data_IF_240493770482
#
_entry.id   IF_240493770482
#
_cell.length_a   1.000
_cell.length_b   1.000
_cell.length_c   1.000
_cell.angle_alpha   90.00
_cell.angle_beta   90.00
_cell.angle_gamma   90.00
#
_symmetry.space_group_name_H-M   'P 1'
#
loop_
_entity.id
_entity.type
_entity.pdbx_description
1 polymer ?
#
# COMPACT_ATOMS: atom_id res chain seq x y z
N UNK A 1 -5.56 25.78 5.61
CA UNK A 1 -4.99 26.48 6.02
C UNK A 1 -4.39 25.42 4.95
N UNK A 2 -4.22 25.59 4.66
CA UNK A 2 -3.16 24.52 3.81
C UNK A 2 -1.88 23.81 3.98
N UNK A 3 -1.60 24.66 5.35
CA UNK A 3 -0.32 24.19 5.42
C UNK A 3 -0.55 22.93 5.97
N UNK A 4 -1.19 22.75 6.56
CA UNK A 4 -1.13 21.20 6.63
C UNK A 4 -0.62 20.29 5.48
N UNK A 5 -1.13 20.73 4.33
CA UNK A 5 -1.00 20.14 3.53
C UNK A 5 0.82 19.47 3.54
N UNK A 6 2.18 20.77 3.61
CA UNK A 6 2.97 20.57 3.53
C UNK A 6 3.53 19.52 4.42
N UNK A 7 2.76 19.58 5.39
CA UNK A 7 2.75 18.51 6.65
C UNK A 7 2.06 17.55 6.71
N UNK A 8 1.93 16.62 5.20
CA UNK A 8 0.63 15.26 5.10
C UNK A 8 1.43 14.17 5.86
N UNK A 9 0.92 12.97 5.63
CA UNK A 9 1.56 11.81 6.64
C UNK A 9 2.48 11.37 6.04
N UNK A 10 3.18 10.71 6.22
CA UNK A 10 4.59 9.61 5.25
C UNK A 10 3.61 9.43 3.93
N UNK A 11 2.73 8.48 3.90
CA UNK A 11 1.92 8.09 2.80
C UNK A 11 1.90 9.04 2.46
N UNK A 12 1.23 10.29 2.14
CA UNK A 12 1.23 11.53 0.96
C UNK A 12 2.54 11.85 0.66
N UNK A 13 3.44 12.07 1.48
CA UNK A 13 4.96 11.88 0.69
C UNK A 13 5.34 11.29 -0.50
N UNK A 14 5.26 9.89 0.29
CA UNK A 14 5.83 9.00 -0.47
C UNK A 14 4.69 8.67 -2.06
N UNK A 15 3.26 9.26 -2.00
CA UNK A 15 2.76 9.08 -2.98
C UNK A 15 3.34 10.13 -3.87
N UNK A 16 3.35 11.15 -3.65
CA UNK A 16 3.80 12.43 -4.26
C UNK A 16 4.96 12.15 -5.45
N UNK A 17 5.67 11.20 -4.54
CA UNK A 17 7.24 11.71 -4.92
C UNK A 17 6.81 10.43 -6.06
N UNK A 18 6.42 9.17 -5.81
CA UNK A 18 5.84 7.93 -6.78
C UNK A 18 5.28 8.55 -8.15
N UNK A 19 4.12 9.39 -7.85
CA UNK A 19 3.52 9.92 -8.58
C UNK A 19 4.01 10.63 -10.06
N UNK A 20 4.88 11.12 -9.39
CA UNK A 20 5.98 12.05 -10.25
C UNK A 20 6.29 11.28 -11.64
N UNK A 21 6.54 9.87 -11.24
CA UNK A 21 6.62 8.91 -12.54
C UNK A 21 5.50 8.44 -12.87
N UNK A 22 4.35 9.42 -13.08
CA UNK A 22 3.34 8.78 -13.67
C UNK A 22 2.71 7.84 -12.83
N UNK A 23 1.22 7.44 -13.85
CA UNK A 23 0.15 6.71 -13.20
C UNK A 23 1.16 5.82 -12.90
N UNK A 24 0.01 4.61 -12.03
CA UNK A 24 0.81 3.36 -11.59
C UNK A 24 -0.45 2.75 -10.72
N UNK A 25 -0.05 1.38 -10.65
CA UNK A 25 -1.03 0.71 -10.13
C UNK A 25 -0.15 -0.16 -8.93
N UNK A 26 -1.03 0.18 -7.89
CA UNK A 26 -1.10 0.23 -6.56
C UNK A 26 -1.20 -1.25 -5.71
N UNK A 27 -0.53 -2.21 -5.55
CA UNK A 27 -1.20 -3.64 -4.59
C UNK A 27 -1.12 -3.53 -3.39
N UNK A 28 -2.28 -4.00 -2.63
CA UNK A 28 -2.38 -3.32 -1.44
C UNK A 28 -2.73 -4.43 -0.97
N UNK A 29 -2.08 -4.90 0.87
CA UNK A 29 -2.49 -5.57 1.42
C UNK A 29 -2.56 -5.43 2.90
N UNK A 30 -3.25 -5.50 3.62
CA UNK A 30 -3.86 -5.12 4.73
C UNK A 30 -3.38 -5.93 5.66
N UNK A 31 -2.89 -5.75 6.58
CA UNK A 31 -2.19 -6.72 7.64
C UNK A 31 -2.61 -6.38 9.30
N UNK A 32 -2.56 -7.35 10.09
CA UNK A 32 -3.19 -7.40 11.60
C UNK A 32 -1.68 -7.42 12.40
N UNK A 33 -1.41 -6.48 13.28
CA UNK A 33 0.39 -6.91 13.76
C UNK A 33 -0.14 -7.15 15.34
N UNK A 34 0.40 -8.29 15.43
CA UNK A 34 0.24 -9.20 16.52
C UNK A 34 1.79 -9.48 16.81
N UNK A 35 2.67 -8.78 17.79
CA UNK A 35 4.15 -8.93 17.96
C UNK A 35 4.19 -9.89 18.79
N UNK A 36 5.28 -10.81 17.91
CA UNK A 36 5.83 -10.40 16.69
C UNK A 36 5.77 -10.40 15.50
N UNK A 37 4.06 -11.32 15.26
CA UNK A 37 3.30 -11.77 14.38
C UNK A 37 3.08 -10.41 13.17
N UNK A 38 2.90 -10.51 12.15
CA UNK A 38 2.53 -9.76 11.06
C UNK A 38 1.09 -10.94 9.96
N UNK A 39 0.36 -10.49 10.21
CA UNK A 39 -0.46 -11.51 9.54
C UNK A 39 -1.47 -10.72 8.17
N UNK A 40 -1.18 -11.56 7.20
CA UNK A 40 -1.93 -10.61 6.15
C UNK A 40 -4.00 -10.84 6.19
N UNK A 41 -4.74 -9.99 6.10
CA UNK A 41 -5.75 -10.38 5.95
C UNK A 41 -7.10 -10.21 4.91
N UNK A 42 -6.51 -9.01 4.27
CA UNK A 42 -6.88 -8.79 2.56
C UNK A 42 -6.05 -8.26 1.89
N UNK A 43 -6.39 -8.68 0.78
CA UNK A 43 -5.53 -7.44 -0.33
C UNK A 43 -6.61 -7.24 -1.52
N UNK A 44 -5.49 -5.85 -1.99
CA UNK A 44 -6.91 -5.52 -3.14
C UNK A 44 -5.44 -4.67 -3.94
N UNK A 45 -6.25 -3.76 -5.18
CA UNK A 45 -5.58 -3.15 -5.95
C UNK A 45 -5.86 -1.61 -6.21
N UNK A 46 -5.61 -0.90 -6.96
CA UNK A 46 -6.41 0.42 -6.91
C UNK A 46 -5.07 1.11 -8.26
N UNK A 47 -6.07 1.46 -9.06
CA UNK A 47 -5.27 2.11 -10.07
C UNK A 47 -4.86 3.80 -9.90
N UNK A 48 -3.53 3.90 -9.41
CA UNK A 48 -3.66 5.76 -9.28
C UNK A 48 -3.22 6.68 -10.18
N UNK A 49 -4.13 7.35 -10.81
CA UNK A 49 -4.01 7.88 -12.04
C UNK A 49 -3.87 9.69 -11.19
N UNK A 50 -4.08 10.01 -10.56
CA UNK A 50 -4.34 11.25 -10.33
C UNK A 50 -3.32 11.68 -8.34
N UNK A 51 -2.65 12.79 -8.51
CA UNK A 51 -2.25 12.87 -7.36
C UNK A 51 -2.46 13.65 -6.44
N UNK A 52 -3.83 13.58 -6.74
CA UNK A 52 -4.71 14.20 -5.18
C UNK A 52 -5.53 13.72 -4.40
N UNK A 53 -5.16 12.23 -4.41
CA UNK A 53 -5.73 11.50 -3.13
C UNK A 53 -4.91 11.44 -2.05
N UNK A 54 -4.92 11.70 -0.89
CA UNK A 54 -4.56 11.92 0.28
C UNK A 54 -4.70 10.47 1.88
N UNK A 55 -3.86 10.42 2.35
CA UNK A 55 -4.34 9.18 3.46
C UNK A 55 -5.74 9.07 3.68
N UNK A 56 -6.60 10.39 3.98
CA UNK A 56 -7.69 9.54 4.65
C UNK A 56 -9.04 9.45 3.20
N UNK A 57 -8.25 9.93 1.91
CA UNK A 57 -9.19 8.97 0.93
C UNK A 57 -9.13 7.50 1.22
N UNK A 58 -7.55 7.36 1.03
CA UNK A 58 -7.53 5.53 1.37
C UNK A 58 -7.93 5.22 2.49
N UNK A 59 -7.48 5.52 3.69
CA UNK A 59 -8.60 5.01 5.01
C UNK A 59 -9.56 4.75 4.27
N UNK A 60 -10.41 5.91 3.85
CA UNK A 60 -12.12 5.74 3.47
C UNK A 60 -12.62 4.15 2.34
N UNK A 61 -11.17 4.47 1.28
CA UNK A 61 -11.52 3.24 0.48
C UNK A 61 -11.54 1.90 1.46
N UNK A 62 -10.29 1.89 2.31
CA UNK A 62 -9.94 0.67 2.71
C UNK A 62 -11.22 -0.18 3.97
N UNK A 63 -11.73 1.27 4.59
CA UNK A 63 -13.09 0.61 5.00
C UNK A 63 -13.81 -0.29 4.42
N UNK A 64 -13.91 -0.25 3.51
CA UNK A 64 -14.87 -0.85 2.18
C UNK A 64 -14.12 -2.66 2.75
N UNK A 65 -13.18 -2.68 2.91
CA UNK A 65 -13.09 -4.75 2.95
C UNK A 65 -13.13 -4.78 4.43
N UNK A 66 -14.03 -4.50 5.51
CA UNK A 66 -14.55 -4.77 6.42
C UNK A 66 -13.33 -5.94 7.30
N UNK A 67 -12.45 -4.96 7.40
CA UNK A 67 -11.53 -6.05 8.23
C UNK A 67 -10.77 -4.79 9.15
N UNK A 68 -10.25 -5.49 10.36
CA UNK A 68 -9.82 -4.32 11.34
C UNK A 68 -8.61 -4.42 11.20
N UNK A 69 -7.34 -3.75 10.49
CA UNK A 69 -6.24 -3.77 10.11
C UNK A 69 -5.49 -2.67 10.94
N UNK A 70 -4.21 -2.84 10.99
CA UNK A 70 -2.95 -2.53 12.07
C UNK A 70 -2.26 -1.63 10.50
N UNK A 71 -1.95 -2.22 9.66
CA UNK A 71 -1.10 -1.69 8.54
C UNK A 71 -1.55 -1.87 7.50
N UNK A 72 -1.08 -1.31 6.43
CA UNK A 72 -1.02 -1.33 4.91
C UNK A 72 -0.10 -1.16 4.16
N UNK A 73 0.52 -2.18 3.51
CA UNK A 73 1.63 -2.21 2.96
C UNK A 73 1.08 -1.87 1.36
N UNK A 74 1.71 -1.27 0.62
CA UNK A 74 1.65 -0.55 -0.93
C UNK A 74 3.00 -1.05 -1.91
N UNK A 75 2.50 -1.73 -2.74
CA UNK A 75 3.71 -2.50 -3.73
C UNK A 75 3.17 -1.73 -5.27
N UNK A 76 3.48 -0.46 -5.20
CA UNK A 76 3.31 -0.15 -6.82
C UNK A 76 4.32 -0.90 -7.78
N UNK A 77 3.40 -0.96 -9.01
CA UNK A 77 3.87 -1.63 -10.50
C UNK A 77 3.17 -1.34 -11.57
N UNK A 78 3.82 -1.25 -12.65
CA UNK A 78 3.15 -0.79 -13.61
C UNK A 78 3.84 -1.96 -14.76
N UNK A 79 3.13 -1.61 -16.06
CA UNK A 79 2.86 -2.53 -17.05
C UNK A 79 4.19 -2.28 -17.91
N UNK A 80 4.65 -3.33 -18.81
CA UNK A 80 5.68 -3.01 -19.38
C UNK A 80 5.78 -1.62 -20.42
N UNK A 81 4.83 -0.88 -20.37
CA UNK A 81 4.41 0.63 -21.37
C UNK A 81 5.30 1.57 -19.80
N UNK A 82 5.11 1.11 -18.79
CA UNK A 82 5.24 1.93 -17.65
C UNK A 82 4.12 2.63 -16.94
N UNK A 83 2.55 2.07 -17.73
CA UNK A 83 1.54 2.10 -17.15
C UNK A 83 0.99 1.43 -16.45
N UNK A 84 -0.78 1.45 -16.13
CA UNK A 84 -1.67 0.94 -15.38
C UNK A 84 -1.55 -0.46 -15.91
N UNK A 85 -1.48 -1.27 -14.68
CA UNK A 85 -1.56 -2.94 -15.14
C UNK A 85 -2.83 -3.48 -15.15
N UNK A 86 -3.18 -3.98 -16.49
CA UNK A 86 -4.33 -4.72 -16.22
C UNK A 86 -4.85 -5.82 -15.00
N UNK A 87 -5.75 -5.24 -14.74
CA UNK A 87 -6.67 -6.14 -13.66
C UNK A 87 -6.61 -7.18 -13.31
N UNK A 88 -6.64 -8.27 -14.87
CA UNK A 88 -6.06 -9.51 -14.39
C UNK A 88 -4.73 -9.76 -13.95
N UNK A 89 -3.90 -9.29 -14.41
CA UNK A 89 -2.07 -9.02 -14.46
C UNK A 89 -2.37 -8.58 -13.11
N UNK A 90 -2.95 -7.79 -12.69
CA UNK A 90 -3.28 -6.94 -11.15
C UNK A 90 -3.15 -8.28 -9.97
N UNK A 91 -4.21 -8.75 -10.26
CA UNK A 91 -4.99 -10.29 -9.65
C UNK A 91 -3.55 -11.52 -9.19
N UNK A 92 -3.20 -11.26 -10.82
CA UNK A 92 -1.99 -12.41 -10.35
C UNK A 92 -0.98 -12.09 -9.93
N UNK A 93 -0.34 -10.36 -9.67
CA UNK A 93 0.77 -10.49 -9.21
C UNK A 93 0.64 -10.05 -7.25
N UNK A 94 -1.05 -9.95 -7.17
CA UNK A 94 -1.16 -10.05 -5.62
C UNK A 94 -1.64 -11.32 -5.22
N UNK A 95 -1.74 -12.42 -5.95
CA UNK A 95 -1.72 -13.66 -5.36
C UNK A 95 -0.12 -14.66 -5.60
N UNK A 96 0.86 -13.94 -5.96
CA UNK A 96 1.90 -13.94 -5.63
C UNK A 96 2.55 -13.12 -4.45
N UNK A 97 2.03 -12.56 -4.74
CA UNK A 97 2.73 -11.51 -2.94
C UNK A 97 2.20 -11.90 -2.02
N UNK A 98 0.84 -12.51 -1.98
CA UNK A 98 0.60 -12.69 -0.48
C UNK A 98 1.14 -14.29 -0.36
N UNK A 99 1.12 -14.84 -1.68
CA UNK A 99 2.31 -16.37 -1.52
C UNK A 99 3.04 -16.01 -0.52
N UNK A 100 4.15 -15.05 -1.37
CA UNK A 100 5.43 -14.46 -0.85
C UNK A 100 5.46 -14.08 0.94
N UNK A 101 4.44 -13.49 0.93
CA UNK A 101 4.10 -12.54 2.61
C UNK A 101 3.70 -14.22 3.64
N UNK A 102 3.00 -14.95 2.86
CA UNK A 102 2.90 -16.32 4.10
C UNK A 102 4.32 -17.36 4.31
N UNK A 103 5.37 -16.90 3.54
CA UNK A 103 6.10 -17.18 3.56
C UNK A 103 7.51 -16.99 4.40
N UNK A 104 7.68 -15.19 4.25
CA UNK A 104 8.33 -14.70 4.53
C UNK A 104 7.61 -12.88 4.93
N UNK A 105 7.57 -12.46 5.77
CA UNK A 105 6.56 -11.33 6.80
C UNK A 105 7.49 -10.27 6.01
N UNK A 106 9.10 -10.40 5.93
CA UNK A 106 10.03 -9.31 6.20
C UNK A 106 9.95 -8.82 4.32
N UNK A 107 8.62 -9.83 3.44
CA UNK A 107 8.39 -9.00 1.80
C UNK A 107 7.67 -8.04 1.87
N UNK A 108 7.03 -7.49 3.31
CA UNK A 108 6.39 -5.98 3.22
C UNK A 108 7.23 -4.79 2.86
N UNK A 109 8.59 -5.13 3.59
CA UNK A 109 9.67 -4.16 3.66
C UNK A 109 10.25 -3.81 2.02
N UNK A 110 9.69 -4.53 0.99
CA UNK A 110 9.97 -4.37 -0.62
C UNK A 110 9.19 -3.47 -0.73
N UNK A 111 7.64 -3.23 -0.53
CA UNK A 111 6.61 -2.11 -0.34
C UNK A 111 7.04 -1.23 0.54
N UNK A 112 5.95 0.02 0.24
CA UNK A 112 5.83 1.23 1.28
C UNK A 112 4.40 0.54 2.45
N UNK A 113 5.06 0.44 3.82
CA UNK A 113 4.52 -0.13 4.41
C UNK A 113 3.76 1.22 5.75
N UNK A 114 2.47 1.31 6.14
CA UNK A 114 2.57 1.96 6.66
C UNK A 114 1.22 2.18 8.01
N UNK A 115 1.33 2.40 9.35
CA UNK A 115 -0.17 2.13 9.81
C UNK A 115 -1.36 3.03 9.75
N UNK A 116 -2.29 3.38 10.54
CA UNK A 116 -3.41 3.43 9.99
C UNK A 116 -3.74 4.82 10.14
N UNK A 117 -2.32 5.70 11.14
CA UNK A 117 -2.14 7.37 10.67
C UNK A 117 -1.26 7.79 9.47
N UNK A 118 -0.79 6.80 8.38
CA UNK A 118 -0.27 7.31 7.17
C UNK A 118 1.56 7.16 7.45
N UNK A 119 1.88 6.77 8.66
CA UNK A 119 2.81 6.56 9.30
C UNK A 119 3.89 5.55 8.70
N UNK A 120 4.92 6.03 8.16
CA UNK A 120 5.65 4.31 8.11
C UNK A 120 6.14 3.34 9.02
N UNK A 121 6.02 2.31 8.68
CA UNK A 121 6.49 1.44 9.47
C UNK A 121 7.41 0.61 8.76
N UNK A 122 7.96 -0.35 9.53
CA UNK A 122 9.41 -1.49 9.06
C UNK A 122 8.88 -2.72 10.03
N UNK A 123 8.73 -3.94 9.46
CA UNK A 123 9.07 -5.45 9.55
C UNK A 123 10.38 -5.65 10.00
N UNK A 124 10.84 -5.77 11.48
CA UNK A 124 11.89 -5.91 11.65
C UNK A 124 12.54 -7.30 11.72
N UNK A 125 13.35 -7.94 11.52
CA UNK A 125 14.23 -9.12 12.17
C UNK A 125 14.11 -9.60 13.70
N UNK A 126 13.32 -10.97 14.25
CA UNK A 126 13.51 -10.83 15.71
C UNK A 126 15.00 -11.50 15.84
#
# INVERSE_FOLDING_TARGET
>A
MSTSRGLGTDFDRWLGKLFRKGPFTALIVLVKITEPKVEPLRSTFVHVVGNKIDWGDIVLMLRGAGVNWDGAAFFPTRDGDGGLVPDELARGRLRELETALREDRLVLNKGAFFDVWGRNLKVEEA
#
